data_IF_493004209950
#
_entry.id   IF_493004209950
#
_cell.length_a   1.000
_cell.length_b   1.000
_cell.length_c   1.000
_cell.angle_alpha   90.00
_cell.angle_beta   90.00
_cell.angle_gamma   90.00
#
_symmetry.space_group_name_H-M   'P 1'
#
loop_
_entity.id
_entity.type
_entity.pdbx_description
1 polymer ?
#
# COMPACT_ATOMS: atom_id res chain seq x y z
N UNK A 1 -27.39 -3.49 7.12
CA UNK A 1 -26.62 -2.70 6.95
C UNK A 1 -25.10 -3.17 7.90
N UNK A 2 -24.54 -4.11 7.70
CA UNK A 2 -23.51 -4.35 8.30
C UNK A 2 -22.22 -4.54 7.37
N UNK A 3 -21.89 -3.42 6.46
CA UNK A 3 -20.45 -3.87 5.45
C UNK A 3 -19.75 -4.26 6.11
N UNK A 4 -19.59 -5.75 5.48
CA UNK A 4 -18.83 -6.67 5.62
C UNK A 4 -18.16 -6.88 4.56
N UNK A 5 -17.89 -6.15 3.71
CA UNK A 5 -16.99 -6.13 2.60
C UNK A 5 -15.39 -5.44 2.78
N UNK A 6 -14.35 -6.49 2.65
CA UNK A 6 -13.12 -5.92 1.95
C UNK A 6 -12.06 -6.69 2.90
N UNK A 7 -12.23 -8.40 2.41
CA UNK A 7 -11.38 -9.40 2.93
C UNK A 7 -11.57 -9.90 2.03
N UNK A 8 -11.76 -10.70 0.73
CA UNK A 8 -12.33 -12.04 0.22
C UNK A 8 -11.64 -12.04 -1.31
N UNK A 9 -10.98 -10.94 -2.33
CA UNK A 9 -10.65 -11.00 -3.55
C UNK A 9 -10.04 -10.08 -3.89
N UNK A 10 -8.37 -10.61 -3.76
CA UNK A 10 -7.30 -9.94 -4.38
C UNK A 10 -6.36 -10.94 -4.80
N UNK A 11 -6.17 -12.26 -5.51
CA UNK A 11 -5.45 -13.04 -5.32
C UNK A 11 -5.67 -13.88 -6.53
N UNK A 12 -6.74 -14.02 -7.16
CA UNK A 12 -7.28 -14.73 -8.57
C UNK A 12 -7.69 -14.56 -9.74
N UNK A 13 -7.40 -13.21 -10.14
CA UNK A 13 -7.74 -12.52 -11.25
C UNK A 13 -6.85 -11.65 -12.10
N UNK A 14 -5.55 -12.24 -12.20
CA UNK A 14 -4.50 -12.16 -13.45
C UNK A 14 -3.60 -12.70 -13.95
N UNK A 15 -4.12 -14.16 -14.01
CA UNK A 15 -3.55 -15.41 -14.47
C UNK A 15 -4.09 -15.63 -16.23
N UNK A 16 -5.28 -14.41 -16.58
CA UNK A 16 -5.27 -14.47 -18.18
C UNK A 16 -4.91 -13.31 -18.77
N UNK A 17 -4.24 -12.59 -18.49
CA UNK A 17 -4.20 -11.12 -19.28
C UNK A 17 -2.73 -11.19 -19.74
N UNK A 18 -2.15 -12.17 -19.97
CA UNK A 18 -0.30 -12.61 -19.84
C UNK A 18 -0.42 -12.99 -21.66
N UNK A 19 -1.23 -13.35 -22.21
CA UNK A 19 -0.96 -13.75 -23.34
C UNK A 19 -0.41 -12.58 -24.61
N UNK A 20 -0.83 -12.05 -24.75
CA UNK A 20 -0.58 -10.91 -26.17
C UNK A 20 0.39 -9.71 -26.08
N UNK A 21 1.19 -9.18 -25.29
CA UNK A 21 1.84 -8.12 -24.87
C UNK A 21 3.59 -8.80 -25.04
N UNK A 22 3.65 -9.67 -25.64
CA UNK A 22 4.83 -10.84 -25.49
C UNK A 22 6.15 -10.42 -26.36
N UNK A 23 6.24 -8.95 -26.46
CA UNK A 23 7.68 -8.51 -27.50
C UNK A 23 8.26 -7.28 -26.97
N UNK A 24 8.20 -6.44 -26.06
CA UNK A 24 8.87 -5.63 -25.76
C UNK A 24 9.82 -5.09 -24.66
N UNK A 25 8.96 -5.23 -24.05
CA UNK A 25 9.05 -4.95 -21.84
C UNK A 25 9.88 -6.22 -21.21
N UNK A 26 10.97 -6.49 -21.39
CA UNK A 26 10.99 -8.14 -20.85
C UNK A 26 11.80 -7.77 -19.71
N UNK A 27 11.48 -6.56 -19.08
CA UNK A 27 12.06 -6.48 -17.70
C UNK A 27 10.76 -6.91 -16.81
N UNK A 28 10.23 -8.48 -16.76
CA UNK A 28 9.41 -9.20 -16.06
C UNK A 28 9.59 -8.84 -14.53
N UNK A 29 8.97 -7.86 -13.99
CA UNK A 29 8.66 -7.70 -12.77
C UNK A 29 9.21 -8.88 -11.62
N UNK A 30 10.07 -8.48 -11.20
CA UNK A 30 10.28 -10.30 -10.44
C UNK A 30 8.88 -10.31 -9.70
N UNK A 31 8.99 -11.46 -9.28
CA UNK A 31 8.25 -12.01 -8.46
C UNK A 31 8.07 -11.06 -7.16
N UNK A 32 9.49 -10.73 -6.33
CA UNK A 32 10.48 -10.17 -5.30
C UNK A 32 9.93 -8.01 -6.11
N UNK A 33 9.78 -7.81 -7.04
CA UNK A 33 9.68 -6.41 -7.39
C UNK A 33 8.29 -6.25 -7.13
N UNK A 34 7.10 -7.65 -7.57
CA UNK A 34 5.87 -7.32 -7.36
C UNK A 34 5.00 -7.35 -5.93
N UNK A 35 6.03 -8.15 -5.25
CA UNK A 35 5.71 -8.15 -3.87
C UNK A 35 5.95 -6.66 -3.09
N UNK A 36 7.43 -6.03 -3.54
CA UNK A 36 7.72 -4.61 -3.12
C UNK A 36 6.77 -3.47 -3.85
N UNK A 37 6.18 -3.63 -4.82
CA UNK A 37 4.71 -2.68 -5.04
C UNK A 37 3.79 -2.24 -4.20
N UNK A 38 3.16 -4.07 -4.09
CA UNK A 38 2.15 -4.04 -3.18
C UNK A 38 2.36 -3.78 -2.00
N UNK A 39 3.46 -4.01 -1.32
CA UNK A 39 3.94 -3.97 0.24
C UNK A 39 3.72 -2.04 -0.18
N UNK A 40 4.76 -1.02 -0.76
CA UNK A 40 4.94 0.56 -1.14
C UNK A 40 2.62 0.41 -0.99
N UNK A 41 2.20 0.18 -1.84
CA UNK A 41 0.94 0.54 -2.10
C UNK A 41 0.21 0.34 -0.95
N UNK A 42 0.52 -0.33 0.03
CA UNK A 42 -0.47 -0.81 1.60
C UNK A 42 0.38 0.17 2.00
N UNK A 43 1.27 0.16 2.50
CA UNK A 43 2.10 1.64 3.34
C UNK A 43 1.74 2.64 3.08
N UNK A 44 1.54 3.19 1.42
CA UNK A 44 1.24 4.37 1.06
C UNK A 44 -0.32 4.33 1.21
N UNK A 45 -1.19 3.70 1.35
CA UNK A 45 -2.57 3.86 1.24
C UNK A 45 -2.85 3.86 2.93
N UNK A 46 -2.07 2.84 4.08
CA UNK A 46 -2.37 3.27 5.49
C UNK A 46 -1.80 4.92 6.31
N UNK A 47 -0.75 5.54 4.88
CA UNK A 47 -0.23 6.84 5.06
C UNK A 47 -1.43 7.52 4.70
N UNK A 48 -2.18 7.52 3.73
CA UNK A 48 -2.90 8.27 3.37
C UNK A 48 -4.20 8.55 4.49
N UNK A 49 -4.49 7.34 4.79
CA UNK A 49 -5.64 7.07 6.11
C UNK A 49 -5.54 7.88 7.33
N UNK A 50 -3.95 7.90 7.65
CA UNK A 50 -3.97 8.17 9.01
C UNK A 50 -3.69 9.45 8.57
N UNK A 51 -3.16 10.26 7.37
CA UNK A 51 -3.33 12.08 7.59
C UNK A 51 -4.86 12.21 7.33
N UNK A 52 -5.75 11.89 6.34
CA UNK A 52 -7.02 12.06 6.82
C UNK A 52 -7.37 12.01 8.67
N UNK A 53 -7.09 10.96 8.91
CA UNK A 53 -7.16 10.48 10.66
C UNK A 53 -6.40 11.87 11.29
N UNK A 54 -5.26 12.48 10.97
CA UNK A 54 -4.63 13.76 11.27
C UNK A 54 -5.93 14.65 11.67
N UNK A 55 -6.39 15.16 10.23
CA UNK A 55 -6.80 16.46 9.71
C UNK A 55 -8.23 16.41 10.83
N UNK A 56 -8.96 14.93 11.22
CA UNK A 56 -10.26 15.37 11.68
C UNK A 56 -9.78 14.85 13.47
N UNK A 57 -9.09 15.29 13.20
CA UNK A 57 -8.59 14.44 15.05
C UNK A 57 -8.22 15.79 15.91
N UNK A 58 -9.17 15.85 16.79
CA UNK A 58 -9.34 16.88 17.77
C UNK A 58 -8.13 17.18 18.92
N UNK A 59 -8.22 15.69 19.29
CA UNK A 59 -7.33 15.72 21.12
C UNK A 59 -5.77 15.74 20.51
N UNK A 60 -5.08 16.26 21.89
CA UNK A 60 -3.93 16.34 21.38
C UNK A 60 -3.14 15.14 21.60
N UNK A 61 -3.29 14.25 22.35
CA UNK A 61 -2.93 13.06 22.56
C UNK A 61 -3.07 12.25 20.89
N UNK A 62 -4.08 12.15 20.92
CA UNK A 62 -4.55 11.14 19.70
C UNK A 62 -3.86 11.97 18.19
N UNK A 63 -3.71 13.45 18.21
CA UNK A 63 -2.85 13.64 17.32
C UNK A 63 -1.24 13.26 17.29
N UNK A 64 -0.44 13.58 18.53
CA UNK A 64 0.95 12.79 18.69
C UNK A 64 0.92 11.49 18.35
N UNK A 65 -0.02 10.84 18.46
CA UNK A 65 0.26 9.53 17.99
C UNK A 65 0.38 9.06 16.91
N UNK A 66 -0.61 9.46 16.03
CA UNK A 66 -0.65 9.47 15.01
C UNK A 66 0.22 10.40 13.88
N UNK A 67 0.73 11.28 14.68
CA UNK A 67 1.74 12.10 14.08
C UNK A 67 3.07 10.47 13.97
N UNK A 68 3.27 10.24 15.12
CA UNK A 68 4.05 9.32 15.28
C UNK A 68 3.75 7.90 14.61
N UNK A 69 2.82 7.45 14.11
CA UNK A 69 2.12 6.59 13.08
C UNK A 69 2.90 7.00 11.77
N UNK A 70 2.65 8.19 11.29
CA UNK A 70 2.81 8.91 10.01
C UNK A 70 4.18 8.44 10.03
N UNK A 71 5.46 9.19 10.93
CA UNK A 71 6.70 9.05 10.85
C UNK A 71 7.15 7.53 10.96
N UNK A 72 6.37 6.39 11.01
CA UNK A 72 7.44 4.88 10.96
C UNK A 72 6.49 4.83 9.53
N UNK A 73 5.34 4.83 9.15
CA UNK A 73 5.09 4.88 7.46
C UNK A 73 5.94 5.24 6.62
N UNK A 74 6.13 6.74 7.14
CA UNK A 74 7.30 7.16 5.96
C UNK A 74 8.25 6.88 6.20
N UNK A 75 8.78 6.04 7.19
CA UNK A 75 10.39 5.48 7.25
C UNK A 75 10.44 4.21 6.43
N UNK A 76 9.20 3.31 6.52
CA UNK A 76 9.21 2.23 6.01
C UNK A 76 8.92 2.31 4.28
N UNK A 77 8.28 3.58 4.43
CA UNK A 77 8.16 3.54 2.69
C UNK A 77 9.28 4.04 2.29
N UNK A 78 10.22 4.62 2.64
CA UNK A 78 11.38 5.12 2.04
C UNK A 78 12.69 4.26 2.46
N UNK A 79 12.54 3.54 3.00
CA UNK A 79 12.96 2.16 3.28
C UNK A 79 13.52 1.00 1.88
N UNK A 80 12.05 1.10 1.96
CA UNK A 80 11.59 0.76 0.57
C UNK A 80 11.33 0.89 -1.14
N UNK A 81 11.67 2.46 -0.82
CA UNK A 81 12.07 2.78 -2.21
C UNK A 81 13.37 2.51 -2.28
N UNK A 82 14.16 3.01 -1.24
CA UNK A 82 15.64 2.67 -1.44
C UNK A 82 16.74 1.19 -1.94
N UNK A 83 15.54 0.19 -1.88
CA UNK A 83 16.13 -0.90 -2.15
C UNK A 83 16.08 -0.99 -3.32
#
# INVERSE_FOLDING_TARGET
MARGWESKSVESQQEESVRESEQRDFQQLSPEERARRERLASLELSRARTLDQLERATGHAHRAMLKRTLLALERDIAELDIQ
#
